data_IF_445826228204
#
_entry.id   IF_445826228204
#
_cell.length_a   1.000
_cell.length_b   1.000
_cell.length_c   1.000
_cell.angle_alpha   90.00
_cell.angle_beta   90.00
_cell.angle_gamma   90.00
#
_symmetry.space_group_name_H-M   'P 1'
#
loop_
_entity.id
_entity.type
_entity.pdbx_description
1 polymer ?
#
# COMPACT_ATOMS: atom_id res chain seq x y z
N UNK A 1 -3.85 16.06 19.01
CA UNK A 1 -2.58 14.65 18.58
C UNK A 1 -3.50 13.87 19.79
N UNK A 2 -4.21 12.75 18.55
CA UNK A 2 -4.55 11.93 18.95
C UNK A 2 -3.89 10.58 19.53
N UNK A 3 -4.03 10.30 20.74
CA UNK A 3 -2.93 9.78 21.21
C UNK A 3 -3.95 7.77 20.76
N UNK A 4 -3.19 7.39 19.87
CA UNK A 4 -3.62 5.89 19.46
C UNK A 4 -3.67 5.16 20.78
N UNK A 5 -4.32 4.13 21.71
CA UNK A 5 -4.10 3.53 22.41
C UNK A 5 -3.50 2.21 21.82
N UNK A 6 -2.27 1.79 22.35
CA UNK A 6 -1.50 0.89 22.39
C UNK A 6 -2.35 -0.51 22.89
N UNK A 7 -2.47 -1.36 22.08
CA UNK A 7 -2.70 -2.80 22.72
C UNK A 7 -1.25 -3.33 23.15
N UNK A 8 -1.25 -3.95 24.23
CA UNK A 8 -0.05 -4.59 24.33
C UNK A 8 0.29 -5.56 23.70
N UNK A 9 1.57 -5.81 23.43
CA UNK A 9 2.38 -6.97 22.01
C UNK A 9 3.03 -8.23 23.39
N UNK A 10 1.97 -8.97 23.99
CA UNK A 10 2.57 -10.65 24.35
C UNK A 10 1.50 -11.49 24.20
N UNK A 11 0.89 -11.81 23.08
CA UNK A 11 0.22 -13.06 23.01
C UNK A 11 0.26 -13.78 21.53
N UNK A 12 1.88 -14.11 21.56
CA UNK A 12 2.03 -15.45 20.68
C UNK A 12 1.53 -16.63 20.54
N UNK A 13 0.88 -16.64 21.67
CA UNK A 13 0.11 -18.57 22.21
C UNK A 13 -1.42 -18.52 22.24
N UNK A 14 -2.50 -17.18 21.92
CA UNK A 14 -3.63 -17.02 21.91
C UNK A 14 -4.51 -17.03 20.64
N UNK A 15 -3.55 -17.11 19.55
CA UNK A 15 -4.72 -17.25 18.40
C UNK A 15 -5.09 -15.88 17.98
N UNK A 16 -4.70 -14.36 18.05
CA UNK A 16 -5.68 -13.16 18.16
C UNK A 16 -4.78 -12.53 17.18
N UNK A 17 -6.10 -12.36 16.28
CA UNK A 17 -5.97 -11.27 15.07
C UNK A 17 -5.73 -10.06 15.92
N UNK A 18 -4.90 -9.19 15.16
CA UNK A 18 -4.47 -7.85 15.45
C UNK A 18 -5.34 -6.91 13.72
N UNK A 19 -6.23 -6.18 14.21
CA UNK A 19 -6.33 -4.59 12.88
C UNK A 19 -5.09 -3.85 12.69
N UNK A 20 -4.86 -3.53 11.87
CA UNK A 20 -3.67 -2.44 11.85
C UNK A 20 -3.89 -1.71 10.69
N UNK A 21 -4.22 -0.06 11.01
CA UNK A 21 -4.39 0.47 10.19
C UNK A 21 -3.54 1.78 10.08
N UNK A 22 -2.41 2.07 8.66
CA UNK A 22 -1.88 3.43 8.87
C UNK A 22 -1.84 3.99 7.74
N UNK A 23 -1.49 5.02 7.24
CA UNK A 23 -1.73 6.38 6.45
C UNK A 23 -0.01 6.54 5.69
N UNK A 24 0.09 6.61 4.41
CA UNK A 24 1.40 6.57 4.03
C UNK A 24 1.72 7.68 3.12
N UNK A 25 2.40 8.46 2.43
CA UNK A 25 2.48 8.92 1.16
C UNK A 25 3.37 7.94 0.61
N UNK A 26 3.35 7.86 -0.98
CA UNK A 26 4.43 7.60 -1.65
C UNK A 26 5.67 7.88 -1.33
N UNK A 27 6.92 7.26 -1.77
CA UNK A 27 8.26 7.81 -2.16
C UNK A 27 8.31 9.34 -3.60
N UNK A 28 8.99 9.85 -2.88
CA UNK A 28 9.22 10.76 -3.71
C UNK A 28 10.29 9.88 -5.06
N UNK A 29 10.78 8.82 -4.95
CA UNK A 29 11.26 7.56 -5.86
C UNK A 29 11.10 6.03 -5.28
N UNK A 30 11.08 5.51 -6.24
CA UNK A 30 11.27 3.56 -6.41
C UNK A 30 12.01 3.52 -7.52
N UNK A 31 12.34 1.44 -7.23
CA UNK A 31 12.84 1.29 -8.03
C UNK A 31 11.73 0.32 -9.28
N UNK A 32 11.58 0.18 -10.12
CA UNK A 32 10.99 -1.30 -10.80
C UNK A 32 10.25 -2.38 -9.72
N UNK A 33 9.23 -2.47 -9.41
CA UNK A 33 8.73 -3.46 -9.04
C UNK A 33 7.64 -2.95 -7.01
N UNK A 34 7.67 -1.22 -7.20
CA UNK A 34 7.30 -0.82 -5.97
C UNK A 34 8.01 -0.86 -5.01
N UNK A 35 7.55 -0.02 -4.35
CA UNK A 35 8.14 0.25 -2.49
C UNK A 35 6.76 -0.47 -1.74
N UNK A 36 7.72 -0.67 -0.84
CA UNK A 36 7.98 -1.16 0.71
C UNK A 36 7.42 -0.88 1.94
N UNK A 37 6.20 -1.22 2.53
CA UNK A 37 5.48 -0.26 3.74
C UNK A 37 5.15 -2.32 4.76
N UNK A 38 5.98 -1.14 6.08
CA UNK A 38 6.54 -2.25 7.00
C UNK A 38 4.92 -1.83 8.01
N UNK A 39 4.09 -2.78 7.98
CA UNK A 39 3.39 -2.84 9.51
C UNK A 39 3.98 -3.46 10.45
N UNK A 40 4.64 -2.66 11.71
CA UNK A 40 4.70 -2.68 12.87
C UNK A 40 4.45 -3.48 13.62
N UNK A 41 2.97 -3.21 13.79
CA UNK A 41 1.70 -3.95 14.64
C UNK A 41 1.84 -5.43 14.34
N UNK A 42 2.09 -5.59 12.88
CA UNK A 42 1.82 -7.20 12.80
C UNK A 42 3.60 -7.90 12.80
N UNK A 43 2.97 -9.19 12.57
CA UNK A 43 4.14 -10.10 12.68
C UNK A 43 3.97 -10.97 11.21
N UNK A 44 3.11 -11.22 10.91
CA UNK A 44 2.27 -12.00 9.52
C UNK A 44 0.77 -11.13 9.44
N UNK A 45 0.84 -10.71 7.88
CA UNK A 45 -0.36 -10.65 7.53
C UNK A 45 -0.81 -11.43 6.81
N UNK A 46 -2.47 -11.62 7.41
CA UNK A 46 -3.13 -12.74 6.85
C UNK A 46 -3.65 -12.07 5.94
N UNK A 47 -4.53 -11.01 5.65
CA UNK A 47 -5.24 -10.14 4.67
C UNK A 47 -5.12 -8.58 4.54
N UNK A 48 -4.85 -7.90 3.50
CA UNK A 48 -4.65 -6.33 3.25
C UNK A 48 -5.27 -5.67 2.07
N UNK A 49 -5.63 -4.55 2.50
CA UNK A 49 -6.73 -3.70 1.31
C UNK A 49 -5.76 -2.42 1.42
N UNK A 50 -5.31 -1.74 0.20
CA UNK A 50 -4.52 -0.73 0.28
C UNK A 50 -5.18 0.11 -1.28
N UNK A 51 -5.85 1.35 -0.42
CA UNK A 51 -6.48 2.03 -1.40
C UNK A 51 -5.41 3.45 -1.27
N UNK A 52 -5.80 3.48 -2.44
CA UNK A 52 -5.12 5.12 -2.92
C UNK A 52 -6.35 6.67 -2.65
N UNK A 53 -5.97 7.27 -1.63
CA UNK A 53 -7.04 8.07 -1.20
C UNK A 53 -7.07 8.70 -2.24
N UNK A 54 -5.97 9.68 -2.38
CA UNK A 54 -6.11 10.87 -3.60
C UNK A 54 -6.75 10.29 -4.54
N UNK A 55 -7.81 10.33 -5.12
CA UNK A 55 -8.28 10.03 -6.87
C UNK A 55 -7.19 11.00 -7.27
N UNK A 56 -6.61 10.05 -7.95
CA UNK A 56 -5.69 10.36 -9.42
C UNK A 56 -6.42 9.38 -9.98
N UNK A 57 -7.44 9.99 -11.56
CA UNK A 57 -7.94 8.91 -11.98
C UNK A 57 -6.96 8.01 -12.98
N UNK A 58 -5.89 8.61 -13.47
CA UNK A 58 -5.01 8.10 -14.12
C UNK A 58 -3.95 7.07 -13.76
N UNK A 59 -4.32 7.04 -12.01
CA UNK A 59 -3.66 6.23 -11.35
C UNK A 59 -4.48 4.69 -10.86
N UNK A 60 -3.28 3.73 -10.91
CA UNK A 60 -3.98 2.39 -10.34
C UNK A 60 -3.20 1.83 -9.65
N UNK A 61 -3.07 1.12 -8.22
CA UNK A 61 -2.48 0.41 -7.71
C UNK A 61 -2.47 -1.59 -7.86
N UNK A 62 -0.91 -1.47 -7.72
CA UNK A 62 -1.44 -3.32 -7.27
C UNK A 62 -0.37 -3.31 -6.21
N UNK A 63 -0.70 -4.73 -5.14
CA UNK A 63 -0.16 -4.33 -4.33
C UNK A 63 0.02 -5.98 -3.84
N UNK A 64 1.13 -6.93 -3.48
CA UNK A 64 1.50 -7.97 -2.53
C UNK A 64 1.82 -7.79 -0.96
N UNK A 65 1.80 -9.11 -0.62
CA UNK A 65 1.93 -9.14 1.25
C UNK A 65 3.15 -10.11 1.32
N UNK A 66 3.98 -9.84 2.17
CA UNK A 66 4.86 -11.33 2.73
C UNK A 66 5.23 -10.49 4.19
N UNK A 67 4.76 -11.75 5.08
CA UNK A 67 5.60 -11.41 6.52
C UNK A 67 4.63 -10.05 6.68
N UNK A 68 5.01 -9.05 7.92
CA UNK A 68 4.70 -8.32 7.88
C UNK A 68 5.03 -6.59 6.57
N UNK A 69 4.73 -7.23 5.64
CA UNK A 69 5.35 -5.91 4.31
C UNK A 69 4.23 -6.12 3.29
N UNK A 70 3.90 -4.62 3.08
CA UNK A 70 2.72 -5.03 1.55
C UNK A 70 3.76 -3.94 0.67
N UNK A 71 4.18 -4.75 -0.65
CA UNK A 71 4.33 -3.84 -1.48
C UNK A 71 3.86 -3.13 -2.38
N UNK A 72 3.58 -2.24 -2.88
CA UNK A 72 2.97 -0.92 -3.42
C UNK A 72 3.04 -1.06 -4.61
N UNK A 73 2.79 -1.25 -5.99
CA UNK A 73 3.10 -1.03 -7.38
C UNK A 73 2.15 0.11 -7.49
N UNK A 74 2.50 1.03 -8.28
CA UNK A 74 1.56 1.77 -9.24
C UNK A 74 1.58 1.73 -10.70
N UNK A 75 0.43 2.42 -11.07
CA UNK A 75 0.69 1.94 -13.09
C UNK A 75 -0.39 3.73 -13.39
N UNK A 76 0.19 3.63 -14.54
CA UNK A 76 -0.65 4.93 -14.91
C UNK A 76 -1.57 3.97 -16.07
N UNK A 77 -2.83 4.54 -15.85
CA UNK A 77 -3.65 4.42 -17.21
C UNK A 77 -3.78 5.26 -18.45
N UNK A 78 -3.38 4.92 -19.22
CA UNK A 78 -2.74 6.15 -20.83
C UNK A 78 -4.18 5.67 -22.02
N UNK A 79 -4.67 6.04 -22.49
CA UNK A 79 -5.99 6.25 -23.44
C UNK A 79 -5.28 6.90 -24.70
N UNK A 80 -5.24 5.95 -25.67
CA UNK A 80 -5.33 6.73 -27.14
C UNK A 80 -6.60 6.62 -27.60
N UNK A 81 -7.28 8.41 -27.86
CA UNK A 81 -8.07 8.98 -28.19
C UNK A 81 -8.66 8.67 -29.55
N UNK A 82 -7.17 8.20 -30.66
CA UNK A 82 -7.75 7.74 -31.49
C UNK A 82 -8.09 6.28 -32.24
N UNK A 83 -7.52 5.62 -31.22
CA UNK A 83 -8.34 4.22 -30.94
C UNK A 83 -8.66 3.62 -30.56
N UNK A 84 -9.01 4.50 -29.66
CA UNK A 84 -9.92 4.05 -28.33
C UNK A 84 -8.95 3.06 -27.10
N UNK A 85 -7.83 2.89 -27.43
CA UNK A 85 -7.31 1.85 -26.71
C UNK A 85 -7.18 2.24 -25.29
N UNK A 86 -7.11 1.42 -24.59
CA UNK A 86 -6.67 1.87 -22.98
C UNK A 86 -5.32 0.82 -22.72
N UNK A 87 -4.60 1.44 -22.26
CA UNK A 87 -3.21 1.17 -21.24
C UNK A 87 -3.17 1.36 -20.43
N UNK A 88 -2.28 0.27 -19.41
CA UNK A 88 -1.89 0.32 -18.29
C UNK A 88 -0.63 -0.22 -18.02
N UNK A 89 0.76 0.77 -17.56
CA UNK A 89 2.08 0.48 -17.55
C UNK A 89 2.52 0.88 -16.06
N UNK A 90 2.99 0.23 -15.44
CA UNK A 90 4.18 0.47 -14.28
C UNK A 90 4.67 2.04 -14.53
N UNK A 91 4.80 2.48 -13.20
CA UNK A 91 5.28 3.65 -13.43
C UNK A 91 7.09 3.39 -13.46
N UNK A 92 8.06 4.70 -14.25
CA UNK A 92 9.34 3.91 -14.38
C UNK A 92 9.90 4.57 -13.19
N UNK A 93 11.03 3.51 -12.85
CA UNK A 93 12.24 3.28 -12.01
C UNK A 93 12.41 5.42 -11.50
N UNK A 94 12.24 6.10 -10.87
CA UNK A 94 12.82 7.26 -10.40
C UNK A 94 11.30 8.37 -10.66
N UNK A 95 10.22 7.42 -10.67
CA UNK A 95 8.90 8.30 -10.48
C UNK A 95 8.98 9.27 -8.96
N UNK A 96 8.34 10.43 -9.25
CA UNK A 96 7.91 11.37 -7.85
C UNK A 96 6.83 10.66 -7.88
N UNK A 97 6.29 10.00 -6.69
CA UNK A 97 5.12 9.33 -5.89
C UNK A 97 4.65 10.16 -4.91
N UNK A 98 5.34 11.18 -4.04
CA UNK A 98 5.55 12.09 -2.77
C UNK A 98 3.97 12.17 -2.61
N UNK A 99 3.16 12.87 -3.46
CA UNK A 99 1.82 13.27 -3.72
C UNK A 99 0.76 12.47 -3.69
N UNK A 100 1.09 10.94 -4.17
CA UNK A 100 0.04 10.15 -4.04
C UNK A 100 0.26 9.38 -2.30
N UNK A 101 -1.31 9.17 -1.71
CA UNK A 101 -1.35 9.18 -0.48
C UNK A 101 -2.17 7.64 -0.27
N UNK A 102 -1.79 6.43 0.43
CA UNK A 102 -2.44 5.20 0.71
C UNK A 102 -3.19 5.11 2.25
N UNK A 103 -4.10 5.02 2.23
CA UNK A 103 -4.67 3.79 3.23
C UNK A 103 -4.33 2.26 3.33
N UNK A 104 -3.99 2.12 4.32
CA UNK A 104 -3.60 0.01 4.37
C UNK A 104 -4.14 -0.42 5.49
N UNK A 105 -5.52 -0.80 5.46
CA UNK A 105 -6.13 -1.63 6.69
C UNK A 105 -5.35 -3.26 6.64
N UNK A 106 -4.51 -4.13 7.33
CA UNK A 106 -4.39 -5.15 7.31
C UNK A 106 -4.83 -5.81 8.95
N UNK A 107 -5.07 -6.95 8.48
CA UNK A 107 -5.35 -8.02 9.48
C UNK A 107 -4.54 -9.34 9.71
N UNK A 108 -3.53 -9.76 10.73
CA UNK A 108 -2.92 -10.84 10.73
C UNK A 108 -2.93 -10.66 12.49
N UNK A 109 -1.51 -11.20 12.67
CA UNK A 109 -0.96 -11.66 14.48
C UNK A 109 0.67 -10.38 14.56
#
# INVERSE_FOLDING_TARGET
MASGKLLPSTDRESGRYVVAATHTSGPSSYSSGGFTVTLGDLMEIEEVIVQLRNQDNAKRIKYSKSGNQVTIQIYTISADTSTGAISASEDSSGTDESSLTFDIFAVGW
#
